data_IF_456269805719
#
_entry.id   IF_456269805719
#
_cell.length_a   1.000
_cell.length_b   1.000
_cell.length_c   1.000
_cell.angle_alpha   90.00
_cell.angle_beta   90.00
_cell.angle_gamma   90.00
#
_symmetry.space_group_name_H-M   'P 1'
#
loop_
_entity.id
_entity.type
_entity.pdbx_description
1 polymer ?
#
# COMPACT_ATOMS: atom_id res chain seq x y z
N UNK A 1 21.85 -38.17 -30.83
CA UNK A 1 20.94 -38.72 -28.93
C UNK A 1 21.46 -37.15 -28.40
N UNK A 2 22.76 -36.54 -28.57
CA UNK A 2 22.84 -35.10 -27.17
C UNK A 2 21.59 -34.04 -27.58
N UNK A 3 21.60 -33.66 -29.29
CA UNK A 3 21.15 -33.37 -30.01
C UNK A 3 19.52 -33.26 -29.41
N UNK A 4 18.57 -33.82 -29.14
CA UNK A 4 17.32 -34.04 -28.93
C UNK A 4 17.22 -33.73 -27.18
N UNK A 5 18.35 -34.55 -25.96
CA UNK A 5 18.01 -34.18 -24.88
C UNK A 5 18.55 -32.21 -24.55
N UNK A 6 19.38 -31.49 -25.45
CA UNK A 6 19.24 -29.65 -24.82
C UNK A 6 18.41 -29.46 -25.71
N UNK A 7 17.54 -29.84 -26.54
CA UNK A 7 16.15 -29.23 -26.93
C UNK A 7 14.93 -29.64 -26.05
N UNK A 8 14.88 -30.81 -25.51
CA UNK A 8 13.45 -30.87 -24.02
C UNK A 8 14.16 -30.44 -22.98
N UNK A 9 15.86 -30.10 -22.46
CA UNK A 9 15.75 -29.21 -21.44
C UNK A 9 15.98 -27.48 -21.95
N UNK A 10 15.84 -27.65 -22.89
CA UNK A 10 14.95 -25.64 -23.32
C UNK A 10 13.75 -25.62 -23.42
N UNK A 11 12.94 -26.59 -23.83
CA UNK A 11 11.62 -26.54 -23.80
C UNK A 11 11.00 -26.70 -22.47
N UNK A 12 11.90 -27.39 -21.58
CA UNK A 12 11.29 -27.01 -20.20
C UNK A 12 11.48 -26.19 -19.42
N UNK A 13 12.65 -25.51 -19.73
CA UNK A 13 12.83 -23.83 -19.45
C UNK A 13 11.50 -23.10 -19.92
N UNK A 14 10.99 -23.22 -21.50
CA UNK A 14 10.48 -22.09 -21.45
C UNK A 14 8.56 -22.50 -20.74
N UNK A 15 8.14 -22.74 -20.03
CA UNK A 15 7.41 -23.01 -19.03
C UNK A 15 7.26 -22.54 -17.83
N UNK A 16 7.37 -21.36 -17.60
CA UNK A 16 6.41 -20.82 -16.40
C UNK A 16 7.50 -19.18 -16.29
N UNK A 17 6.87 -17.95 -17.26
CA UNK A 17 7.37 -16.76 -17.10
C UNK A 17 6.38 -16.62 -16.48
N UNK A 18 5.91 -16.78 -15.47
CA UNK A 18 4.84 -16.35 -14.42
C UNK A 18 5.85 -15.03 -13.66
N UNK A 19 4.83 -13.95 -13.76
CA UNK A 19 5.52 -12.95 -13.38
C UNK A 19 6.21 -12.97 -11.84
N UNK A 20 7.30 -13.59 -12.23
CA UNK A 20 7.66 -12.96 -9.98
C UNK A 20 7.77 -11.83 -9.37
N UNK A 21 6.09 -11.53 -9.01
CA UNK A 21 6.40 -10.62 -8.09
C UNK A 21 6.84 -10.57 -6.63
N UNK A 22 7.68 -10.18 -6.74
CA UNK A 22 8.22 -9.57 -4.90
C UNK A 22 7.57 -9.87 -4.13
N UNK A 23 6.80 -10.66 -3.24
CA UNK A 23 6.10 -10.67 -2.36
C UNK A 23 5.91 -9.71 -0.85
N UNK A 24 5.48 -8.53 -1.12
CA UNK A 24 6.01 -7.65 0.21
C UNK A 24 4.66 -7.97 1.07
N UNK A 25 4.82 -7.70 2.47
CA UNK A 25 3.52 -7.73 3.23
C UNK A 25 2.00 -6.97 2.95
N UNK A 26 2.53 -5.80 1.92
CA UNK A 26 1.41 -5.10 1.14
C UNK A 26 0.74 -6.24 0.33
N UNK A 27 1.36 -6.83 -0.53
CA UNK A 27 0.76 -7.86 -1.37
C UNK A 27 0.36 -8.78 -0.63
N UNK A 28 0.25 -9.26 0.47
CA UNK A 28 -0.48 -10.26 1.14
C UNK A 28 -2.00 -9.39 2.09
N UNK A 29 -1.87 -8.32 2.30
CA UNK A 29 -2.79 -8.29 2.99
C UNK A 29 -4.05 -7.20 1.71
N UNK A 30 -3.86 -7.79 0.37
CA UNK A 30 -4.02 -7.07 -0.53
C UNK A 30 -5.54 -7.95 -0.63
N UNK A 31 -6.92 -7.60 -0.38
CA UNK A 31 -8.17 -8.33 -0.52
C UNK A 31 -8.08 -8.41 -2.23
N UNK A 32 -7.65 -7.58 -2.81
CA UNK A 32 -7.80 -7.41 -4.43
C UNK A 32 -8.13 -8.77 -5.03
N UNK A 33 -9.08 -8.91 -5.63
CA UNK A 33 -8.63 -9.96 -6.85
C UNK A 33 -8.65 -9.06 -8.26
N UNK A 34 -7.90 -10.16 -8.92
CA UNK A 34 -7.96 -9.34 -10.42
C UNK A 34 -9.17 -9.68 -11.09
N UNK A 35 -10.03 -8.48 -11.27
CA UNK A 35 -10.91 -8.24 -12.31
C UNK A 35 -10.27 -8.66 -13.64
N UNK A 36 -9.60 -8.61 -14.10
CA UNK A 36 -9.61 -9.32 -15.58
C UNK A 36 -10.10 -10.75 -15.72
N UNK A 37 -10.30 -11.52 -14.47
CA UNK A 37 -11.02 -12.83 -14.50
C UNK A 37 -12.66 -12.33 -14.68
N UNK A 38 -13.11 -11.47 -14.22
CA UNK A 38 -14.61 -11.20 -14.35
C UNK A 38 -15.12 -11.06 -15.88
N UNK A 39 -15.73 -12.09 -16.14
CA UNK A 39 -16.66 -12.25 -17.61
C UNK A 39 -17.65 -11.05 -17.42
N UNK A 40 -18.11 -11.00 -18.78
CA UNK A 40 -19.30 -10.33 -18.91
C UNK A 40 -20.44 -11.29 -19.05
N UNK A 41 -21.64 -10.49 -18.62
CA UNK A 41 -22.95 -10.97 -18.24
C UNK A 41 -22.89 -11.64 -16.57
N UNK A 42 -21.59 -11.65 -15.98
CA UNK A 42 -21.55 -12.48 -14.85
C UNK A 42 -22.36 -11.14 -13.62
N UNK A 43 -22.79 -11.88 -12.99
CA UNK A 43 -23.43 -11.18 -11.89
C UNK A 43 -23.24 -11.94 -10.44
N UNK A 44 -22.15 -11.26 -9.31
CA UNK A 44 -21.82 -12.16 -8.43
C UNK A 44 -22.20 -11.54 -7.28
N UNK A 45 -21.77 -12.51 -6.09
CA UNK A 45 -21.67 -11.52 -4.57
C UNK A 45 -20.38 -12.03 -4.11
N UNK A 46 -19.32 -11.25 -3.93
CA UNK A 46 -18.10 -10.81 -3.39
C UNK A 46 -17.87 -10.74 -1.97
N UNK A 47 -17.47 -11.87 -1.18
CA UNK A 47 -16.77 -11.53 -0.14
C UNK A 47 -15.42 -11.62 0.49
N UNK A 48 -15.30 -10.38 0.82
CA UNK A 48 -13.70 -10.47 1.44
C UNK A 48 -13.71 -9.62 2.27
N UNK A 49 -12.70 -10.37 3.18
CA UNK A 49 -12.50 -10.68 4.78
C UNK A 49 -10.89 -10.80 5.49
N UNK A 50 -10.68 -9.78 6.03
CA UNK A 50 -9.40 -9.67 7.30
C UNK A 50 -9.69 -9.72 8.05
N UNK A 51 -9.49 -11.04 8.82
CA UNK A 51 -9.10 -11.24 10.20
C UNK A 51 -8.08 -10.96 10.71
N UNK A 52 -7.78 -10.16 11.43
CA UNK A 52 -6.39 -9.30 11.90
C UNK A 52 -5.84 -9.15 13.37
N UNK A 53 -5.03 -9.37 14.22
CA UNK A 53 -4.24 -9.30 15.50
C UNK A 53 -2.96 -8.64 14.95
N UNK A 54 -2.50 -7.22 15.55
CA UNK A 54 -1.47 -6.74 14.98
C UNK A 54 -0.84 -6.09 16.64
N UNK A 55 0.30 -6.70 16.97
CA UNK A 55 1.38 -5.74 18.20
C UNK A 55 1.97 -5.15 17.71
N UNK A 56 1.97 -3.80 18.22
CA UNK A 56 3.00 -2.63 18.13
C UNK A 56 3.68 -2.50 18.96
N UNK A 57 4.69 -3.16 19.18
CA UNK A 57 5.61 -2.61 20.67
C UNK A 57 6.76 -1.97 20.33
N UNK A 58 6.19 -0.30 20.33
CA UNK A 58 6.83 0.95 19.88
C UNK A 58 7.47 1.33 21.35
N UNK A 59 9.46 1.40 21.35
CA UNK A 59 9.75 1.83 22.43
C UNK A 59 10.31 3.47 21.73
N UNK A 60 10.49 4.43 22.56
CA UNK A 60 10.88 5.69 22.01
C UNK A 60 9.77 6.54 22.00
N UNK A 61 10.10 8.15 21.93
CA UNK A 61 9.74 9.20 21.59
C UNK A 61 8.58 9.67 20.61
N UNK A 62 8.88 8.61 19.22
CA UNK A 62 8.29 9.16 17.55
C UNK A 62 7.03 8.82 17.82
N UNK A 63 6.64 7.60 18.56
CA UNK A 63 5.20 7.01 18.17
C UNK A 63 4.75 5.69 19.26
N UNK A 64 3.70 5.82 20.04
CA UNK A 64 3.30 4.85 21.54
C UNK A 64 2.88 3.81 20.43
N UNK A 65 3.24 2.75 21.16
CA UNK A 65 2.76 1.16 21.03
C UNK A 65 1.29 0.94 21.06
N UNK A 66 0.83 -0.08 20.81
CA UNK A 66 -1.12 0.07 20.72
C UNK A 66 -1.18 -1.66 19.59
N UNK A 67 -2.09 -1.96 20.29
CA UNK A 67 -2.64 -3.23 19.50
C UNK A 67 -4.20 -3.11 19.02
N UNK A 68 -3.96 -3.99 17.78
CA UNK A 68 -5.11 -4.00 16.80
C UNK A 68 -5.79 -4.79 16.22
N UNK A 69 -6.40 -5.71 17.45
CA UNK A 69 -7.29 -6.54 17.05
C UNK A 69 -9.07 -6.97 16.75
N UNK A 70 -9.28 -7.27 15.34
CA UNK A 70 -9.78 -6.90 15.12
C UNK A 70 -10.33 -7.98 13.61
N UNK A 71 -11.39 -7.60 12.62
CA UNK A 71 -12.25 -7.91 11.47
C UNK A 71 -12.26 -6.69 10.89
N UNK A 72 -11.87 -6.80 9.02
CA UNK A 72 -12.39 -6.03 8.59
C UNK A 72 -13.26 -6.96 7.18
N UNK A 73 -14.56 -6.56 6.64
CA UNK A 73 -15.62 -7.11 5.72
C UNK A 73 -16.08 -6.26 4.96
N UNK A 74 -15.84 -6.97 3.46
CA UNK A 74 -16.44 -6.10 2.36
C UNK A 74 -17.72 -7.03 1.64
N UNK A 75 -19.19 -7.28 2.32
CA UNK A 75 -19.86 -7.24 1.87
C UNK A 75 -19.98 -7.12 -0.18
N UNK A 76 -20.06 -7.21 -1.29
CA UNK A 76 -19.88 -6.86 -2.68
C UNK A 76 -21.14 -7.72 -3.44
N UNK A 77 -22.07 -6.77 -4.29
CA UNK A 77 -22.59 -7.70 -5.32
C UNK A 77 -21.76 -7.02 -6.70
N UNK A 78 -21.42 -7.77 -7.29
CA UNK A 78 -20.58 -7.32 -8.85
C UNK A 78 -21.15 -7.58 -10.18
N UNK A 79 -21.25 -6.92 -10.91
CA UNK A 79 -21.43 -7.00 -12.43
C UNK A 79 -20.71 -6.29 -13.78
N UNK A 80 -20.39 -7.36 -14.55
CA UNK A 80 -19.69 -7.04 -15.61
C UNK A 80 -21.18 -6.91 -16.54
N UNK A 81 -21.67 -6.18 -17.24
CA UNK A 81 -22.50 -5.89 -18.08
C UNK A 81 -21.72 -6.19 -19.63
N UNK A 82 -20.65 -5.70 -19.61
CA UNK A 82 -19.71 -6.05 -20.55
C UNK A 82 -18.07 -6.38 -20.12
N UNK A 83 -17.31 -6.97 -21.55
CA UNK A 83 -15.78 -7.16 -21.17
C UNK A 83 -15.30 -5.72 -20.88
N UNK A 84 -15.68 -4.29 -20.59
CA UNK A 84 -15.30 -3.42 -20.84
C UNK A 84 -15.57 -2.24 -18.98
N UNK A 85 -16.79 -2.79 -18.94
CA UNK A 85 -16.99 -2.21 -18.07
C UNK A 85 -17.40 -3.61 -16.73
N UNK A 86 -16.91 -3.02 -15.32
CA UNK A 86 -17.10 -3.75 -13.89
C UNK A 86 -17.77 -2.80 -12.93
N UNK A 87 -18.41 -3.38 -12.14
CA UNK A 87 -19.33 -2.70 -11.22
C UNK A 87 -19.20 -3.47 -9.53
N UNK A 88 -19.30 -2.29 -8.86
CA UNK A 88 -19.29 -3.04 -7.41
C UNK A 88 -20.13 -1.88 -6.62
N UNK A 89 -20.97 -2.51 -6.02
CA UNK A 89 -21.77 -2.19 -4.67
C UNK A 89 -21.47 -2.96 -3.16
N UNK A 90 -21.79 -2.59 -2.23
CA UNK A 90 -21.60 -3.24 -0.93
C UNK A 90 -21.15 -2.11 -0.03
N UNK A 91 -20.44 -2.62 0.56
CA UNK A 91 -20.54 -1.93 2.77
C UNK A 91 -18.71 -2.24 2.74
N UNK A 92 -18.10 -1.64 3.58
CA UNK A 92 -17.06 -1.24 4.52
C UNK A 92 -17.20 -1.28 5.64
N UNK A 93 -16.60 -2.83 6.29
CA UNK A 93 -16.90 -2.40 7.77
C UNK A 93 -15.80 -2.79 8.89
N UNK A 94 -15.29 -2.52 9.62
CA UNK A 94 -14.32 -2.65 10.50
C UNK A 94 -14.72 -2.63 11.93
N UNK A 95 -14.37 -3.52 12.29
CA UNK A 95 -14.98 -3.61 13.75
C UNK A 95 -13.92 -4.03 14.76
N UNK A 96 -13.22 -3.38 15.90
CA UNK A 96 -12.13 -4.63 16.67
C UNK A 96 -12.61 -5.03 17.45
N UNK A 97 -12.09 -6.02 18.19
CA UNK A 97 -12.38 -6.76 19.44
C UNK A 97 -12.47 -5.51 20.78
N UNK A 98 -13.33 -6.13 21.25
CA UNK A 98 -13.36 -5.58 23.09
C UNK A 98 -14.35 -4.17 22.71
N UNK A 99 -14.62 -3.77 21.23
CA UNK A 99 -15.86 -2.58 21.45
C UNK A 99 -16.79 -3.59 20.71
N UNK A 100 -18.07 -3.00 21.36
CA UNK A 100 -19.66 -3.32 21.17
C UNK A 100 -19.87 -2.72 19.61
N UNK A 101 -19.47 -1.96 18.93
CA UNK A 101 -20.24 -1.06 17.84
C UNK A 101 -19.00 -1.28 16.67
N UNK A 102 -19.32 -1.42 15.86
CA UNK A 102 -18.67 -1.17 14.10
C UNK A 102 -17.69 0.23 13.96
N UNK A 103 -16.14 0.05 14.00
CA UNK A 103 -15.55 1.18 14.04
C UNK A 103 -15.85 2.02 12.80
N UNK A 104 -16.06 1.71 12.00
CA UNK A 104 -16.44 1.88 10.58
C UNK A 104 -17.64 1.09 9.86
N UNK A 105 -18.78 1.96 9.54
CA UNK A 105 -19.94 1.14 8.35
C UNK A 105 -19.45 2.10 7.10
N UNK A 106 -19.25 1.88 6.23
CA UNK A 106 -19.28 2.88 5.01
C UNK A 106 -19.57 1.94 3.66
N UNK A 107 -20.64 2.46 2.77
CA UNK A 107 -21.00 2.45 1.38
C UNK A 107 -19.93 2.12 0.84
N UNK A 108 -19.65 1.13 0.17
CA UNK A 108 -19.14 0.63 -1.16
C UNK A 108 -19.64 1.09 -2.96
N UNK A 109 -19.19 1.83 -3.19
CA UNK A 109 -19.29 1.93 -4.62
C UNK A 109 -17.86 1.83 -5.77
N UNK A 110 -17.95 1.45 -6.53
CA UNK A 110 -16.96 1.17 -7.60
C UNK A 110 -17.34 0.76 -9.29
N UNK A 111 -16.84 1.96 -9.97
CA UNK A 111 -16.97 1.37 -10.96
C UNK A 111 -15.66 1.55 -12.24
N UNK A 112 -15.82 0.27 -12.68
CA UNK A 112 -14.20 0.72 -13.52
C UNK A 112 -14.62 0.40 -14.90
N UNK A 113 -13.94 1.37 -15.77
CA UNK A 113 -14.05 1.26 -17.00
C UNK A 113 -12.29 1.13 -17.74
N UNK A 114 -12.78 -0.03 -18.97
CA UNK A 114 -11.34 -0.24 -19.53
C UNK A 114 -11.16 0.15 -21.04
N UNK A 115 -10.69 1.07 -21.41
CA UNK A 115 -10.72 1.87 -22.43
C UNK A 115 -9.91 1.26 -23.81
N UNK A 116 -8.79 0.33 -23.36
CA UNK A 116 -7.85 -0.55 -24.39
C UNK A 116 -7.22 -1.65 -22.89
N UNK A 117 -6.41 -2.73 -23.53
CA UNK A 117 -6.25 -3.68 -22.77
C UNK A 117 -5.46 -3.43 -21.63
N UNK A 118 -4.65 -1.70 -21.90
CA UNK A 118 -3.33 -1.59 -21.25
C UNK A 118 -3.75 -0.36 -20.07
N UNK A 119 -5.60 0.30 -20.35
CA UNK A 119 -5.69 1.61 -20.10
C UNK A 119 -6.99 1.13 -19.06
N UNK A 120 -7.24 1.51 -18.12
CA UNK A 120 -8.18 1.54 -17.35
C UNK A 120 -8.63 2.69 -16.36
N UNK A 121 -10.01 2.83 -16.39
CA UNK A 121 -10.33 4.36 -14.98
C UNK A 121 -11.34 3.47 -14.17
N UNK A 122 -11.06 4.26 -13.17
CA UNK A 122 -11.83 3.44 -11.41
C UNK A 122 -12.67 5.16 -11.31
N UNK A 123 -13.52 4.69 -10.78
CA UNK A 123 -14.21 5.44 -9.91
C UNK A 123 -14.84 5.32 -8.70
N UNK A 124 -15.31 5.80 -7.67
CA UNK A 124 -16.06 5.45 -6.46
C UNK A 124 -14.91 5.18 -5.40
N UNK A 125 -14.77 4.31 -4.99
CA UNK A 125 -14.18 3.58 -4.31
C UNK A 125 -12.90 2.93 -5.31
N UNK A 126 -11.48 3.26 -4.82
CA UNK A 126 -10.35 3.19 -5.60
C UNK A 126 -9.67 1.59 -5.76
N UNK A 127 -9.05 1.36 -6.55
CA UNK A 127 -8.11 -0.04 -6.80
C UNK A 127 -7.34 0.20 -5.85
N UNK A 128 -6.59 -0.67 -4.61
CA UNK A 128 -6.16 -0.19 -3.89
C UNK A 128 -4.98 -1.47 -3.63
N UNK A 129 -5.40 -1.98 -4.94
CA UNK A 129 -4.07 -3.13 -5.09
C UNK A 129 -2.68 -2.88 -4.46
N UNK A 130 -2.06 -2.90 -3.96
CA UNK A 130 -0.94 -3.09 -3.35
C UNK A 130 -0.68 -1.94 -2.95
N UNK A 131 -1.59 -1.32 -2.25
CA UNK A 131 -1.69 -0.06 -1.64
C UNK A 131 -0.62 1.00 -2.13
N UNK A 132 -1.24 1.23 -3.76
CA UNK A 132 -0.78 1.66 -4.97
C UNK A 132 0.94 1.92 -5.37
N UNK A 133 0.84 0.60 -4.91
CA UNK A 133 2.80 -0.15 -5.03
C UNK A 133 3.64 1.78 -4.12
N UNK A 134 3.24 2.08 -3.38
CA UNK A 134 3.99 2.93 -2.20
C UNK A 134 5.20 2.32 -1.42
N UNK A 135 6.12 2.66 -0.85
CA UNK A 135 6.60 1.95 -0.30
C UNK A 135 6.04 2.49 0.96
N UNK A 136 6.10 1.64 2.40
CA UNK A 136 5.58 2.33 3.42
C UNK A 136 6.12 2.99 4.15
N UNK A 137 7.30 3.89 4.21
CA UNK A 137 8.08 5.34 4.00
C UNK A 137 7.44 6.30 3.89
N UNK A 138 5.96 6.00 2.46
CA UNK A 138 5.15 6.69 2.32
C UNK A 138 3.79 6.59 2.44
N UNK A 139 3.56 5.25 2.52
CA UNK A 139 2.21 4.61 2.91
C UNK A 139 2.24 4.10 3.82
N UNK A 140 1.53 3.99 5.15
CA UNK A 140 1.29 3.10 6.15
C UNK A 140 0.70 2.08 5.69
N UNK A 141 0.73 0.47 5.60
CA UNK A 141 0.11 -0.38 5.13
C UNK A 141 -1.19 -1.15 6.67
N UNK A 142 -1.07 -0.09 7.53
CA UNK A 142 -1.98 -0.39 8.36
C UNK A 142 -3.46 -0.06 7.42
N UNK A 143 -3.53 1.38 7.02
CA UNK A 143 -4.50 2.26 6.50
C UNK A 143 -5.43 1.00 6.07
N UNK A 144 -5.25 0.23 5.44
CA UNK A 144 -5.85 -1.04 4.71
C UNK A 144 -7.00 -1.05 5.74
N UNK A 145 -6.78 -1.23 7.53
CA UNK A 145 -8.02 -1.75 8.52
C UNK A 145 -8.21 -0.76 9.11
N UNK A 146 -7.27 0.06 9.34
CA UNK A 146 -7.53 1.55 10.22
C UNK A 146 -8.25 2.55 9.63
N UNK A 147 -8.50 2.82 8.57
CA UNK A 147 -8.26 4.07 7.73
C UNK A 147 -9.83 3.83 7.18
N UNK A 148 -10.12 4.83 6.25
CA UNK A 148 -11.55 4.58 5.44
C UNK A 148 -11.09 4.26 3.98
N UNK A 149 -12.23 3.36 3.13
CA UNK A 149 -11.11 3.19 2.21
C UNK A 149 -11.17 4.46 1.04
N UNK A 150 -10.10 4.66 0.37
CA UNK A 150 -9.75 5.73 -0.57
C UNK A 150 -11.01 5.72 -1.73
N UNK A 151 -11.60 7.08 -2.00
CA UNK A 151 -12.83 7.42 -2.81
C UNK A 151 -12.67 8.40 -4.34
N UNK A 152 -12.69 8.15 -5.41
CA UNK A 152 -12.15 9.12 -6.45
C UNK A 152 -11.76 9.06 -7.73
N UNK A 153 -11.25 9.02 -8.28
CA UNK A 153 -10.79 9.11 -9.28
C UNK A 153 -9.55 8.11 -9.74
N UNK A 154 -9.19 7.33 -10.78
CA UNK A 154 -8.02 6.71 -10.74
C UNK A 154 -7.91 5.90 -11.94
N UNK A 155 -6.67 6.37 -12.97
CA UNK A 155 -6.53 6.12 -14.20
C UNK A 155 -4.98 4.96 -13.93
N UNK A 156 -5.10 3.93 -14.55
CA UNK A 156 -4.42 2.69 -14.35
C UNK A 156 -4.13 2.42 -15.91
N UNK A 157 -2.54 1.94 -15.89
CA UNK A 157 -1.90 1.92 -17.60
C UNK A 157 -1.15 1.16 -16.57
N UNK A 158 -1.31 -0.40 -17.80
CA UNK A 158 -0.74 -1.62 -17.08
C UNK A 158 0.27 -2.23 -18.50
N UNK A 159 1.22 -2.04 -19.30
CA UNK A 159 1.79 -1.71 -20.19
C UNK A 159 3.14 -3.29 -20.19
N UNK A 160 4.00 -3.87 -21.04
CA UNK A 160 4.90 -4.44 -20.60
C UNK A 160 5.94 -4.30 -20.29
N UNK A 161 6.70 -2.87 -20.26
CA UNK A 161 7.70 -1.95 -19.49
C UNK A 161 7.57 -1.09 -18.69
N UNK A 162 5.82 -0.62 -18.40
CA UNK A 162 5.62 0.60 -17.91
C UNK A 162 4.32 0.09 -16.83
N UNK A 163 4.10 0.01 -15.66
CA UNK A 163 2.76 0.15 -15.10
C UNK A 163 2.95 1.71 -14.84
N UNK A 164 1.71 2.53 -14.49
CA UNK A 164 1.77 3.22 -13.58
C UNK A 164 0.75 3.94 -13.66
N UNK A 165 -0.10 4.51 -13.24
CA UNK A 165 -1.44 5.20 -11.86
C UNK A 165 -0.95 6.42 -11.45
N UNK A 166 -2.54 7.39 -11.54
CA UNK A 166 -2.61 8.00 -10.77
C UNK A 166 -3.79 8.61 -10.50
N UNK A 167 -4.20 8.96 -9.21
CA UNK A 167 -5.16 9.02 -8.57
C UNK A 167 -5.53 10.35 -7.58
N UNK A 168 -7.02 10.46 -7.47
CA UNK A 168 -7.21 11.79 -6.08
C UNK A 168 -8.28 10.46 -5.34
N UNK A 169 -8.24 10.79 -4.14
CA UNK A 169 -8.88 10.33 -3.07
C UNK A 169 -9.84 11.69 -2.27
N UNK A 170 -10.66 11.83 -1.73
CA UNK A 170 -11.19 12.62 -1.11
C UNK A 170 -11.74 12.05 0.47
N UNK A 171 -10.30 12.28 1.11
CA UNK A 171 -10.55 11.66 2.42
C UNK A 171 -12.07 12.55 3.19
N UNK A 172 -11.75 13.68 3.20
CA UNK A 172 -13.04 14.61 3.61
C UNK A 172 -13.46 15.62 2.70
N UNK A 173 -15.03 15.81 2.30
CA UNK A 173 -15.60 16.94 1.58
C UNK A 173 -15.86 17.92 2.79
N UNK A 174 -16.12 19.14 1.97
CA UNK A 174 -16.01 20.28 2.62
C UNK A 174 -17.46 20.85 1.91
N UNK A 175 -18.66 21.18 2.62
CA UNK A 175 -19.45 22.39 1.82
C UNK A 175 -19.48 23.83 2.55
N UNK A 176 -19.79 24.67 2.36
CA UNK A 176 -20.05 26.23 2.53
C UNK A 176 -20.64 25.89 4.36
N UNK A 177 -19.30 26.41 5.50
CA UNK A 177 -19.87 26.70 6.74
C UNK A 177 -20.31 25.31 7.10
N UNK A 178 -19.10 23.83 6.78
CA UNK A 178 -18.72 23.36 7.88
C UNK A 178 -17.65 23.61 8.66
N UNK A 179 -17.41 23.06 9.65
CA UNK A 179 -15.96 23.55 11.24
C UNK A 179 -15.23 22.80 10.73
N UNK A 180 -14.85 22.13 9.58
CA UNK A 180 -13.56 21.22 9.37
C UNK A 180 -13.14 21.78 7.93
N UNK A 181 -11.71 21.33 7.55
CA UNK A 181 -11.58 21.38 6.44
C UNK A 181 -11.44 20.05 5.63
N UNK A 182 -11.59 20.78 4.69
CA UNK A 182 -10.85 19.61 3.14
C UNK A 182 -9.71 18.49 2.98
N UNK A 183 -9.84 17.51 3.00
CA UNK A 183 -8.54 16.32 2.86
C UNK A 183 -9.01 15.73 1.67
N UNK A 184 -7.79 16.09 0.98
CA UNK A 184 -7.47 14.61 -0.40
C UNK A 184 -5.64 14.24 -0.37
N UNK A 185 -6.26 13.34 -1.37
CA UNK A 185 -3.99 12.97 -1.83
C UNK A 185 -4.85 12.68 -2.88
N UNK A 186 -3.40 13.30 -3.69
CA UNK A 186 -3.40 12.95 -5.07
C UNK A 186 -1.91 11.80 -4.91
N UNK A 187 -2.08 10.78 -5.82
CA UNK A 187 -0.66 10.53 -6.01
C UNK A 187 -0.36 9.96 -7.43
N UNK A 188 0.92 9.49 -7.74
CA UNK A 188 0.97 8.99 -9.24
C UNK A 188 2.34 7.62 -8.77
N UNK A 189 2.24 6.60 -9.02
CA UNK A 189 3.34 5.74 -9.11
C UNK A 189 3.41 5.12 -10.67
N UNK A 190 4.76 5.26 -10.35
CA UNK A 190 5.24 4.52 -12.15
C UNK A 190 6.63 3.14 -11.65
N UNK A 191 6.34 2.34 -12.43
CA UNK A 191 7.36 0.96 -12.83
C UNK A 191 7.73 1.17 -14.05
N UNK A 192 8.80 1.62 -14.26
CA UNK A 192 9.67 1.18 -15.81
C UNK A 192 10.64 0.08 -15.56
N UNK A 193 10.27 -1.40 -16.26
CA UNK A 193 11.28 -2.42 -16.32
C UNK A 193 12.25 -1.85 -16.99
N UNK A 194 13.24 -1.64 -16.53
CA UNK A 194 14.49 -1.84 -17.28
C UNK A 194 15.30 -2.78 -17.83
N UNK A 195 15.31 -3.92 -17.47
CA UNK A 195 16.00 -5.26 -17.50
C UNK A 195 14.84 -6.18 -17.33
N UNK A 196 14.75 -7.08 -17.75
CA UNK A 196 14.34 -8.49 -17.76
C UNK A 196 14.74 -9.77 -18.15
N UNK A 197 15.37 -10.89 -17.66
CA UNK A 197 15.44 -11.89 -18.40
C UNK A 197 14.95 -13.09 -17.52
N UNK A 198 15.66 -14.22 -17.82
CA UNK A 198 14.90 -15.89 -16.57
C UNK A 198 15.94 -15.34 -15.43
N UNK A 199 16.88 -14.86 -15.07
CA UNK A 199 17.79 -14.85 -13.59
C UNK A 199 17.59 -13.50 -12.95
N UNK A 200 17.53 -12.25 -13.91
CA UNK A 200 17.30 -10.84 -13.49
C UNK A 200 16.51 -9.87 -13.54
N UNK A 201 15.78 -9.54 -13.33
CA UNK A 201 14.69 -8.39 -13.37
C UNK A 201 15.62 -7.20 -12.74
N UNK A 202 15.25 -5.83 -13.56
CA UNK A 202 15.94 -4.32 -12.40
C UNK A 202 14.70 -3.74 -13.29
N UNK A 203 13.94 -2.46 -12.12
CA UNK A 203 12.93 -2.01 -11.99
C UNK A 203 13.22 -0.47 -11.71
N UNK A 204 12.46 0.28 -12.13
CA UNK A 204 13.09 1.61 -11.77
C UNK A 204 11.36 2.43 -11.14
N UNK A 205 11.22 2.61 -9.95
CA UNK A 205 10.01 2.74 -9.50
C UNK A 205 10.49 4.47 -9.31
N UNK A 206 9.09 5.41 -9.69
CA UNK A 206 8.81 6.93 -9.28
C UNK A 206 7.53 7.02 -8.53
N UNK A 207 8.12 7.48 -7.39
CA UNK A 207 6.36 7.53 -7.09
C UNK A 207 6.10 9.26 -6.36
N UNK A 208 4.99 9.66 -6.74
CA UNK A 208 5.07 10.96 -6.12
C UNK A 208 3.19 10.98 -5.29
N UNK A 209 3.38 11.85 -4.17
CA UNK A 209 2.51 11.78 -3.03
C UNK A 209 2.22 13.41 -2.78
N UNK A 210 1.14 13.90 -2.53
CA UNK A 210 0.69 15.14 -2.54
C UNK A 210 -0.90 14.84 -1.35
N UNK A 211 -0.50 15.03 0.01
CA UNK A 211 -0.79 15.81 0.95
C UNK A 211 -1.91 16.63 1.32
N UNK A 212 -3.05 17.33 0.51
CA UNK A 212 -3.48 18.27 1.10
C UNK A 212 -4.43 18.20 2.37
N UNK A 213 -4.98 19.24 2.75
CA UNK A 213 -5.77 20.03 3.77
C UNK A 213 -5.73 21.30 3.92
N UNK A 214 -7.07 21.70 3.82
CA UNK A 214 -7.44 23.30 3.58
C UNK A 214 -8.27 23.40 2.18
N UNK A 215 -9.39 24.52 2.22
CA UNK A 215 -10.45 24.45 0.96
C UNK A 215 -10.21 25.99 0.77
N UNK A 216 -10.32 26.14 -0.45
CA UNK A 216 -11.15 27.62 -1.14
C UNK A 216 -12.64 27.95 -0.31
N UNK A 217 -13.15 27.07 0.19
CA UNK A 217 -14.53 27.51 1.29
C UNK A 217 -14.32 27.72 2.29
N UNK A 218 -14.67 28.91 2.59
CA UNK A 218 -14.63 29.44 4.25
C UNK A 218 -15.64 28.60 4.97
N UNK A 219 -14.36 27.75 5.72
CA UNK A 219 -14.58 26.93 6.40
C UNK A 219 -13.78 27.75 8.03
N UNK A 220 -14.46 27.98 9.14
CA UNK A 220 -13.99 27.91 10.24
C UNK A 220 -14.77 27.62 11.67
N UNK A 221 -14.59 27.15 12.60
CA UNK A 221 -14.94 26.38 13.56
C UNK A 221 -16.24 28.00 14.30
N UNK A 222 -17.21 27.74 14.69
CA UNK A 222 -17.70 29.01 15.70
C UNK A 222 -16.54 29.61 16.48
N UNK A 223 -16.33 31.05 15.69
CA UNK A 223 -15.38 31.60 16.82
C UNK A 223 -13.60 31.21 16.64
N UNK A 224 -13.09 30.43 16.48
CA UNK A 224 -11.71 30.57 15.72
C UNK A 224 -11.31 30.92 14.56
N UNK A 225 -9.81 30.87 14.34
CA UNK A 225 -9.25 31.23 13.83
C UNK A 225 -9.21 30.49 12.16
N UNK A 226 -9.06 31.00 11.17
CA UNK A 226 -9.11 29.82 10.22
C UNK A 226 -7.81 29.13 10.01
N UNK A 227 -8.15 27.69 10.15
CA UNK A 227 -6.70 26.94 9.55
C UNK A 227 -6.17 27.45 8.49
N UNK A 228 -4.92 27.50 8.32
CA UNK A 228 -4.15 27.52 6.85
C UNK A 228 -4.27 26.64 6.61
N UNK A 229 -4.26 26.65 4.93
CA UNK A 229 -4.15 25.92 4.19
C UNK A 229 -2.59 24.69 4.11
N UNK A 230 -2.41 23.76 4.30
CA UNK A 230 -1.30 23.10 4.20
C UNK A 230 -1.39 21.64 3.21
N UNK A 231 -0.28 21.93 2.25
CA UNK A 231 -0.11 20.86 1.64
C UNK A 231 1.44 20.42 1.57
N UNK A 232 1.50 18.97 1.56
CA UNK A 232 2.71 18.28 2.04
C UNK A 232 3.25 17.24 0.65
N UNK A 233 4.23 17.41 -0.17
CA UNK A 233 5.04 16.54 -1.39
C UNK A 233 5.85 15.46 -0.83
N UNK A 234 5.57 14.51 -0.99
CA UNK A 234 6.74 13.40 -0.85
C UNK A 234 6.68 13.25 -2.65
N UNK A 235 8.37 12.62 -2.61
CA UNK A 235 8.96 11.77 -3.72
C UNK A 235 9.46 10.61 -3.33
N UNK A 236 9.48 9.58 -4.34
CA UNK A 236 10.42 8.59 -4.41
C UNK A 236 10.96 8.43 -5.68
N UNK A 237 12.45 8.16 -6.04
CA UNK A 237 12.51 7.32 -7.06
C UNK A 237 13.81 6.00 -6.36
N UNK A 238 14.00 5.39 -7.36
CA UNK A 238 14.47 3.69 -6.82
C UNK A 238 15.09 3.23 -8.27
N UNK A 239 15.48 2.07 -7.28
CA UNK A 239 16.05 0.55 -8.18
C UNK A 239 15.44 0.25 -7.39
N UNK A 240 14.97 -1.91 -8.31
CA UNK A 240 14.75 -2.73 -7.74
C UNK A 240 15.37 -3.92 -8.22
N UNK A 241 16.37 -4.62 -8.19
CA UNK A 241 16.83 -5.90 -8.49
C UNK A 241 16.30 -7.21 -7.94
N UNK A 242 15.54 -8.23 -8.62
CA UNK A 242 15.58 -9.12 -8.43
C UNK A 242 16.10 -10.42 -9.58
N UNK A 243 16.75 -11.26 -8.40
CA UNK A 243 17.55 -12.16 -9.18
C UNK A 243 17.00 -13.77 -8.79
N UNK A 244 16.51 -14.62 -9.34
CA UNK A 244 16.54 -15.92 -9.64
C UNK A 244 17.59 -16.92 -9.02
N UNK A 245 17.52 -17.59 -8.05
CA UNK A 245 18.52 -18.12 -7.59
C UNK A 245 18.08 -19.78 -7.24
N UNK A 246 17.21 -19.79 -6.81
CA UNK A 246 17.35 -20.80 -6.63
C UNK A 246 15.80 -21.76 -6.15
N UNK A 247 15.92 -23.47 -6.04
CA UNK A 247 14.30 -24.13 -5.79
C UNK A 247 14.00 -23.78 -4.53
N UNK A 248 14.69 -23.83 -3.02
CA UNK A 248 14.53 -23.14 -2.25
C UNK A 248 14.24 -22.30 -1.54
N UNK A 249 15.05 -20.76 -2.17
CA UNK A 249 15.60 -19.24 -1.93
C UNK A 249 15.00 -19.01 -3.33
N UNK A 250 14.19 -19.11 -3.45
CA UNK A 250 13.55 -18.51 -5.14
C UNK A 250 14.24 -16.98 -5.61
N UNK A 251 13.87 -15.94 -4.63
CA UNK A 251 14.62 -14.38 -5.17
C UNK A 251 15.50 -14.20 -4.04
N UNK A 252 16.12 -13.36 -4.46
CA UNK A 252 17.14 -12.68 -3.72
C UNK A 252 16.98 -11.07 -4.32
N UNK A 253 16.54 -10.09 -3.32
CA UNK A 253 16.34 -8.88 -3.68
C UNK A 253 16.86 -7.92 -3.13
N UNK A 254 17.28 -6.70 -3.78
CA UNK A 254 18.33 -5.81 -3.74
C UNK A 254 17.44 -4.32 -4.92
N UNK A 255 17.55 -3.49 -2.82
CA UNK A 255 16.30 -2.96 -3.54
C UNK A 255 17.27 -1.05 -3.24
N UNK A 256 17.34 0.16 -3.86
CA UNK A 256 17.48 1.23 -3.56
C UNK A 256 16.31 2.47 -3.67
N UNK A 257 16.08 3.18 -2.72
CA UNK A 257 15.00 4.06 -2.84
C UNK A 257 16.42 5.37 -2.05
N UNK A 258 15.75 6.93 -3.08
CA UNK A 258 15.98 8.37 -2.13
C UNK A 258 14.00 8.54 -2.15
N UNK A 259 14.21 9.38 -1.19
CA UNK A 259 12.90 9.87 -0.96
C UNK A 259 13.07 11.55 -0.93
N UNK A 260 12.32 12.39 -0.63
CA UNK A 260 12.36 13.80 -0.61
C UNK A 260 10.88 14.33 -0.37
N UNK A 261 10.52 15.41 0.83
CA UNK A 261 9.31 15.69 1.49
C UNK A 261 9.82 17.53 1.33
N UNK A 262 8.41 18.07 0.88
CA UNK A 262 8.85 19.30 0.80
C UNK A 262 7.45 19.93 1.16
N UNK A 263 7.01 20.71 2.04
CA UNK A 263 6.42 21.63 2.77
C UNK A 263 5.66 22.61 1.67
N UNK A 264 5.15 22.24 0.90
CA UNK A 264 4.43 23.58 -0.57
C UNK A 264 3.96 24.42 0.20
N UNK A 265 3.26 24.72 0.63
CA UNK A 265 2.50 25.72 1.52
C UNK A 265 3.04 26.33 2.53
N UNK A 266 4.59 26.78 2.82
CA UNK A 266 5.47 27.52 3.75
C UNK A 266 5.35 27.92 4.99
N UNK A 267 4.12 29.17 4.26
CA UNK A 267 3.47 30.26 5.75
C UNK A 267 2.59 29.34 6.79
N UNK A 268 2.03 28.20 5.81
CA UNK A 268 0.70 28.16 6.76
C UNK A 268 1.48 26.96 7.50
N UNK A 269 2.24 25.75 7.27
CA UNK A 269 3.07 24.60 7.83
C UNK A 269 2.99 25.19 9.11
N UNK A 270 2.54 23.97 10.20
CA UNK A 270 2.86 23.88 11.69
C UNK A 270 3.78 22.84 12.21
N UNK A 271 4.41 21.77 10.48
CA UNK A 271 5.76 20.88 11.02
C UNK A 271 6.57 21.95 11.65
N UNK A 272 8.01 21.12 11.79
CA UNK A 272 8.74 21.36 12.50
C UNK A 272 9.76 22.06 11.00
N UNK A 273 9.63 20.66 10.11
CA UNK A 273 10.47 20.72 8.91
C UNK A 273 9.73 21.12 7.93
N UNK A 274 10.40 22.03 6.60
CA UNK A 274 9.51 22.46 5.26
C UNK A 274 9.73 21.88 4.68
N UNK A 275 11.49 21.24 4.59
CA UNK A 275 11.77 20.05 3.31
C UNK A 275 12.95 19.03 4.54
N UNK A 276 13.06 17.91 3.58
CA UNK A 276 13.51 16.55 4.07
C UNK A 276 14.27 15.89 2.71
N UNK A 277 14.56 14.75 3.66
CA UNK A 277 15.14 13.74 2.67
C UNK A 277 15.43 12.38 3.30
N UNK A 278 15.72 11.65 2.84
CA UNK A 278 16.01 9.95 2.85
C UNK A 278 16.34 9.37 2.02
N UNK A 279 17.15 8.34 2.46
CA UNK A 279 17.29 6.85 1.36
C UNK A 279 17.08 5.85 2.49
N UNK A 280 16.76 4.53 1.64
CA UNK A 280 16.60 3.22 2.12
C UNK A 280 17.62 2.26 0.80
N UNK A 281 18.21 1.38 1.89
CA UNK A 281 18.58 0.28 1.57
C UNK A 281 18.70 -1.06 1.95
N UNK A 282 17.85 -1.78 0.92
CA UNK A 282 16.48 -2.93 1.11
C UNK A 282 16.94 -4.13 0.85
N UNK A 283 17.86 -5.24 1.51
CA UNK A 283 17.93 -6.60 0.62
C UNK A 283 17.09 -7.99 1.70
N UNK A 284 16.79 -9.06 0.35
CA UNK A 284 15.38 -9.84 1.18
C UNK A 284 16.14 -10.97 0.53
N UNK A 285 15.50 -12.34 0.93
CA UNK A 285 15.48 -13.67 0.64
C UNK A 285 14.11 -13.84 0.72
N UNK A 286 13.72 -14.54 -0.47
CA UNK A 286 12.08 -15.02 -0.67
C UNK A 286 12.18 -16.68 -1.10
N UNK A 287 11.42 -17.57 -0.22
CA UNK A 287 11.49 -18.42 -0.30
C UNK A 287 9.57 -19.16 -1.00
N UNK A 288 8.87 -20.32 -0.58
CA UNK A 288 7.36 -20.20 -1.96
C UNK A 288 6.75 -19.37 -0.25
N UNK A 289 7.18 -19.70 0.95
CA UNK A 289 6.20 -19.06 1.77
C UNK A 289 6.78 -17.81 2.73
N UNK A 290 7.76 -17.63 2.73
CA UNK A 290 8.83 -16.63 3.40
C UNK A 290 9.32 -15.53 2.68
N UNK A 291 9.28 -14.30 3.34
CA UNK A 291 10.57 -13.64 3.05
C UNK A 291 11.04 -12.90 4.38
N UNK A 292 12.40 -12.93 4.75
CA UNK A 292 12.93 -12.13 5.22
C UNK A 292 13.99 -11.21 4.32
N UNK A 293 13.86 -10.15 5.03
CA UNK A 293 14.48 -8.74 5.01
C UNK A 293 15.10 -7.65 5.81
N UNK A 294 16.36 -6.95 5.58
CA UNK A 294 17.15 -6.19 6.34
C UNK A 294 17.06 -5.16 5.60
N UNK A 295 17.20 -3.99 6.39
CA UNK A 295 17.31 -2.71 5.64
C UNK A 295 17.76 -1.67 6.57
N UNK A 296 18.24 -0.48 5.97
CA UNK A 296 18.66 0.53 6.32
C UNK A 296 18.23 1.47 6.10
N UNK A 297 17.77 2.57 6.70
CA UNK A 297 16.91 3.63 6.28
C UNK A 297 17.86 4.88 6.88
N UNK A 298 18.37 6.43 6.40
CA UNK A 298 18.37 7.15 7.04
C UNK A 298 18.06 8.84 6.38
N UNK A 299 17.65 8.95 7.28
CA UNK A 299 16.83 10.58 7.21
C UNK A 299 17.06 11.81 7.49
N UNK A 300 17.07 12.71 6.79
CA UNK A 300 17.09 13.95 7.44
C UNK A 300 15.64 14.89 7.55
N UNK A 301 15.19 15.20 8.43
CA UNK A 301 14.07 16.26 8.29
C UNK A 301 12.87 15.86 7.63
N UNK A 302 12.87 14.70 7.56
CA UNK A 302 12.42 13.71 6.86
C UNK A 302 10.80 13.33 7.44
N UNK A 303 9.72 13.75 6.81
CA UNK A 303 7.97 14.05 6.86
C UNK A 303 7.53 13.37 5.49
N UNK A 304 6.67 12.22 5.89
CA UNK A 304 5.53 11.71 4.92
C UNK A 304 4.32 11.23 6.09
N UNK A 305 3.35 12.69 5.75
CA UNK A 305 1.99 12.52 6.45
C UNK A 305 1.06 11.48 6.49
N UNK A 306 1.56 10.36 5.29
CA UNK A 306 0.37 9.11 5.17
C UNK A 306 1.41 8.09 4.96
N UNK A 307 3.08 8.23 5.66
CA UNK A 307 3.66 7.04 5.85
C UNK A 307 3.84 6.52 7.08
N UNK A 308 4.75 5.81 7.32
CA UNK A 308 4.84 4.60 8.66
C UNK A 308 5.57 5.47 9.43
N UNK A 309 4.90 5.75 10.61
CA UNK A 309 5.50 6.46 11.60
C UNK A 309 6.75 6.14 12.27
N UNK A 310 6.90 5.31 12.02
CA UNK A 310 8.60 5.12 12.69
C UNK A 310 9.79 5.45 11.91
N UNK A 311 9.98 6.10 10.90
CA UNK A 311 10.67 6.81 10.10
C UNK A 311 10.44 8.15 9.53
N UNK A 312 9.52 8.77 10.08
CA UNK A 312 9.48 10.05 10.36
C UNK A 312 10.51 10.85 11.33
N UNK A 313 11.00 11.97 10.87
CA UNK A 313 11.47 13.03 12.05
C UNK A 313 10.58 13.61 12.62
N UNK A 314 9.61 13.53 13.04
CA UNK A 314 8.59 14.35 13.93
C UNK A 314 7.72 12.96 14.62
N UNK A 315 7.47 13.26 15.80
CA UNK A 315 7.08 12.50 16.68
C UNK A 315 5.17 12.71 16.31
N UNK A 316 4.53 11.86 16.29
CA UNK A 316 3.19 11.44 16.87
C UNK A 316 2.65 11.61 17.99
N UNK A 317 3.29 11.16 19.32
CA UNK A 317 2.72 11.16 19.99
C UNK A 317 3.47 12.63 21.24
N UNK A 318 4.36 13.31 20.65
CA UNK A 318 4.61 14.22 21.05
C UNK A 318 5.38 15.23 20.14
N UNK A 319 3.80 16.67 19.79
CA UNK A 319 4.04 17.54 18.58
C UNK A 319 5.65 18.39 18.86
N UNK A 320 5.91 18.18 20.07
CA UNK A 320 7.19 19.00 20.55
C UNK A 320 8.05 18.16 20.27
N UNK A 321 7.93 17.37 19.94
CA UNK A 321 9.29 16.49 19.94
C UNK A 321 9.73 15.81 18.40
N UNK A 322 10.90 16.13 17.77
CA UNK A 322 11.22 16.23 16.79
C UNK A 322 12.97 15.68 16.71
N UNK A 323 13.78 15.28 15.83
CA UNK A 323 14.99 15.40 15.43
C UNK A 323 15.35 14.80 13.74
N UNK A 324 15.96 15.71 13.62
CA UNK A 324 16.45 15.99 12.45
C UNK A 324 16.88 15.03 11.37
N UNK A 325 17.80 14.14 12.45
CA UNK A 325 19.28 12.84 11.78
C UNK A 325 17.89 11.76 12.25
N UNK A 326 17.42 10.89 11.65
CA UNK A 326 17.15 9.52 11.62
C UNK A 326 17.94 8.29 10.98
N UNK A 327 18.41 7.56 12.07
CA UNK A 327 18.91 6.34 11.53
C UNK A 327 18.45 5.22 12.08
N UNK A 328 17.82 4.09 10.76
CA UNK A 328 17.22 2.82 11.41
C UNK A 328 17.50 1.80 10.61
N UNK A 329 17.66 0.23 11.54
CA UNK A 329 18.13 -0.73 10.81
C UNK A 329 16.69 -1.20 11.25
N UNK A 330 16.37 -2.16 10.37
CA UNK A 330 15.11 -3.35 10.52
C UNK A 330 15.51 -4.63 9.81
N UNK A 331 14.61 -5.21 10.27
CA UNK A 331 14.71 -6.63 10.18
C UNK A 331 13.20 -7.65 9.99
N UNK A 332 12.77 -7.84 8.99
CA UNK A 332 11.57 -7.83 9.03
C UNK A 332 11.50 -9.61 8.79
N UNK A 333 10.37 -10.70 8.89
CA UNK A 333 10.00 -11.96 8.69
C UNK A 333 9.02 -11.99 8.04
N UNK A 334 8.49 -12.46 7.44
CA UNK A 334 6.90 -12.62 6.80
C UNK A 334 6.77 -13.94 6.30
N UNK A 335 5.82 -14.79 6.83
CA UNK A 335 5.60 -16.00 6.27
C UNK A 335 3.92 -16.07 6.15
N UNK A 336 3.22 -16.81 4.83
CA UNK A 336 2.15 -16.84 4.05
C UNK A 336 2.18 -18.56 3.91
N UNK A 337 0.42 -18.38 4.06
CA UNK A 337 0.15 -19.78 3.32
C UNK A 337 -0.86 -20.03 2.92
N UNK A 338 -1.74 -20.63 1.43
CA UNK A 338 -2.57 -20.79 1.00
C UNK A 338 -2.96 -21.88 1.55
N UNK A 339 -4.21 -21.79 2.11
CA UNK A 339 -4.88 -22.93 2.85
C UNK A 339 -5.70 -23.53 1.43
N UNK A 340 -6.88 -22.70 1.03
CA UNK A 340 -7.99 -23.11 -0.13
C UNK A 340 -7.58 -21.77 -1.08
N UNK A 341 -8.20 -21.81 -2.38
CA UNK A 341 -7.93 -21.01 -3.18
C UNK A 341 -8.32 -19.65 -2.68
N UNK A 342 -9.45 -19.32 -1.86
CA UNK A 342 -10.02 -18.22 -1.25
C UNK A 342 -9.92 -18.19 -0.03
N UNK A 343 -8.75 -19.02 0.30
CA UNK A 343 -8.15 -18.43 1.97
C UNK A 343 -6.85 -18.60 2.19
N UNK A 344 -6.15 -17.94 2.83
CA UNK A 344 -4.98 -17.28 2.97
C UNK A 344 -4.82 -17.20 4.51
N UNK A 345 -3.75 -17.91 5.34
CA UNK A 345 -3.61 -17.09 6.69
C UNK A 345 -1.54 -16.50 6.29
N UNK A 346 -1.52 -15.35 7.74
CA UNK A 346 0.24 -15.02 7.37
C UNK A 346 0.30 -14.47 8.81
N UNK A 347 1.33 -14.36 8.95
CA UNK A 347 2.31 -13.95 10.27
C UNK A 347 3.30 -12.92 9.42
N UNK A 348 3.53 -11.91 10.10
CA UNK A 348 4.75 -11.11 10.60
C UNK A 348 5.74 -11.01 11.78
N UNK A 349 6.39 -10.58 11.89
CA UNK A 349 6.97 -9.92 12.88
C UNK A 349 8.66 -9.17 12.05
N UNK A 350 8.78 -7.51 12.85
CA UNK A 350 8.74 -6.98 12.38
C UNK A 350 9.99 -6.42 13.83
N UNK A 351 11.77 -5.77 13.10
CA UNK A 351 12.07 -4.89 14.34
C UNK A 351 12.26 -3.92 14.06
N UNK A 352 12.82 -2.90 14.43
CA UNK A 352 13.16 -1.86 14.28
C UNK A 352 14.53 -1.09 15.03
N UNK A 353 15.51 -1.07 15.09
CA UNK A 353 16.48 -0.42 15.72
C UNK A 353 17.31 0.98 15.53
N UNK A 354 16.23 1.80 16.56
CA UNK A 354 16.68 3.93 16.07
C UNK A 354 18.29 3.88 16.47
N UNK A 355 19.16 3.86 15.46
CA UNK A 355 21.05 3.94 15.86
C UNK A 355 21.06 5.17 16.71
N UNK A 356 20.49 6.84 16.67
CA UNK A 356 20.98 7.42 17.64
C UNK A 356 20.37 7.03 18.91
N UNK A 357 19.32 7.01 19.06
CA UNK A 357 18.59 6.74 20.59
C UNK A 357 19.15 5.26 20.94
N UNK A 358 19.22 4.42 19.98
CA UNK A 358 19.57 2.57 20.88
C UNK A 358 18.10 1.78 21.18
N UNK A 359 17.09 2.95 20.81
CA UNK A 359 15.81 2.34 20.93
C UNK A 359 15.34 0.97 20.08
N UNK A 360 15.01 -0.50 20.68
CA UNK A 360 14.15 -1.24 19.52
C UNK A 360 12.83 -1.53 20.24
N UNK A 361 12.29 -1.37 18.72
CA UNK A 361 10.67 -1.22 18.85
C UNK A 361 10.88 -2.38 17.38
N UNK A 362 9.50 -3.09 18.17
CA UNK A 362 9.31 -4.08 16.92
C UNK A 362 7.03 -4.60 17.06
N UNK A 363 7.39 -5.63 16.42
CA UNK A 363 5.36 -5.67 16.03
C UNK A 363 5.30 -6.74 15.26
N UNK A 364 4.50 -7.50 15.45
CA UNK A 364 4.16 -8.97 15.42
C UNK A 364 2.45 -8.54 14.64
N UNK A 365 2.44 -9.62 14.02
CA UNK A 365 0.63 -9.77 13.47
C UNK A 365 0.70 -11.34 13.10
N UNK A 366 -1.28 -11.36 12.84
CA UNK A 366 -1.34 -12.81 12.20
C UNK A 366 -2.71 -12.01 11.35
N UNK A 367 -3.01 -13.13 10.11
CA UNK A 367 -4.11 -12.18 9.81
C UNK A 367 -4.81 -13.84 8.93
N UNK A 368 -5.74 -13.96 8.75
CA UNK A 368 -6.78 -14.55 8.17
C UNK A 368 -7.53 -13.55 6.81
N UNK A 369 -6.96 -13.95 5.56
CA UNK A 369 -7.65 -13.52 4.49
C UNK A 369 -8.67 -14.68 3.77
N UNK A 370 -10.15 -14.11 3.97
CA UNK A 370 -10.75 -14.50 2.69
C UNK A 370 -11.41 -13.89 1.73
N UNK A 371 -11.32 -14.46 0.67
CA UNK A 371 -12.04 -13.66 -0.47
C UNK A 371 -12.73 -14.89 -1.50
N UNK A 372 -14.06 -14.45 -1.05
CA UNK A 372 -14.89 -15.48 -1.81
C UNK A 372 -15.88 -15.09 -3.32
N UNK A 373 -15.88 -15.41 -4.66
CA UNK A 373 -16.75 -15.24 -5.08
C UNK A 373 -17.90 -16.00 -5.78
N UNK A 374 -19.25 -16.11 -4.90
CA UNK A 374 -20.35 -16.22 -5.88
C UNK A 374 -21.11 -16.16 -6.64
N UNK A 375 -21.26 -16.75 -7.90
CA UNK A 375 -21.85 -16.38 -9.41
C UNK A 375 -23.47 -16.80 -8.52
N UNK A 376 -24.06 -15.42 -8.96
CA UNK A 376 -25.38 -15.90 -8.56
C UNK A 376 -26.26 -15.76 -9.96
N UNK A 377 -25.80 -14.85 -10.79
CA UNK A 377 -26.71 -15.44 -12.43
C UNK A 377 -25.74 -14.94 -13.38
N UNK A 378 -26.22 -15.34 -14.81
CA UNK A 378 -25.04 -14.97 -16.15
C UNK A 378 -26.56 -14.34 -17.13
N UNK A 379 -26.21 -13.60 -17.85
CA UNK A 379 -27.68 -12.85 -18.47
C UNK A 379 -26.83 -13.27 -19.76
#
# INVERSE_FOLDING_TARGET
MWRKTIQAILLLLTISAGSLKAQSFQEFTSLYKNTEDVKSGQFNFRFESLGFFQNNEYLGDFVKGYTLPGALFRPKLTYSPTDALYLEVGAHLIRYNGRDQLEKALPWFSARYRFSENFSVVTGNLDQNNLHGLPEQLWEPERMYTDRPEAGLQFLYSGTKLNAQTWISWEQFIQQDDPFQEHFTFGLTGDYRAYQNSALSVKLPVQILFYHQGGEINTAPEGGERPGVQTHANFSAGWEMAMNVGQKIKTINLNGYWFGYDAVTKDSNTLPFSKGHAYLLETSAQTRHSRISVSYWNAFQFIAPKGRLLYQSVSDSDPTFSQADRSIVSAKYFWQKEITKDARVAFHVETFIDIPSGDLSYSYGFYLLLNQDFLLKKF
#
